data_IF_448089812675
#
_entry.id   IF_448089812675
#
_cell.length_a   1.000
_cell.length_b   1.000
_cell.length_c   1.000
_cell.angle_alpha   90.00
_cell.angle_beta   90.00
_cell.angle_gamma   90.00
#
_symmetry.space_group_name_H-M   'P 1'
#
loop_
_entity.id
_entity.type
_entity.pdbx_description
1 polymer ?
#
# COMPACT_ATOMS: atom_id res chain seq x y z
N UNK A 1 16.11 -17.40 3.31
CA UNK A 1 14.78 -17.08 2.36
C UNK A 1 15.66 -15.19 1.86
N UNK A 2 15.74 -15.06 0.57
CA UNK A 2 16.07 -14.10 -0.07
C UNK A 2 15.25 -12.50 -0.02
N UNK A 3 15.98 -11.30 0.04
CA UNK A 3 15.16 -10.22 0.50
C UNK A 3 14.14 -10.20 -0.54
N UNK A 4 14.00 -10.93 -2.10
CA UNK A 4 13.19 -10.71 -2.80
C UNK A 4 12.63 -11.63 -2.98
N UNK A 5 12.35 -12.63 -2.18
CA UNK A 5 11.76 -13.54 -1.98
C UNK A 5 10.04 -12.84 -0.61
N UNK A 6 10.76 -12.06 0.17
CA UNK A 6 10.19 -11.55 1.08
C UNK A 6 9.54 -10.19 0.25
N UNK A 7 10.12 -9.74 -0.27
CA UNK A 7 9.11 -8.78 -1.33
C UNK A 7 8.32 -9.29 -1.79
N UNK A 8 8.19 -9.96 -2.52
CA UNK A 8 7.40 -11.02 -3.13
C UNK A 8 6.51 -11.47 -2.43
N UNK A 9 6.35 -11.68 -0.96
CA UNK A 9 5.14 -12.24 -0.21
C UNK A 9 4.49 -10.61 0.57
N UNK A 10 5.41 -9.77 0.83
CA UNK A 10 4.59 -8.59 0.58
C UNK A 10 3.46 -8.07 -0.54
N UNK A 11 4.17 -8.26 -1.21
CA UNK A 11 3.13 -7.71 -2.33
C UNK A 11 2.31 -8.75 -2.76
N UNK A 12 2.73 -10.33 -2.26
CA UNK A 12 1.88 -10.87 -2.72
C UNK A 12 0.52 -11.16 -1.80
N UNK A 13 1.02 -10.22 -0.49
CA UNK A 13 -0.08 -9.97 0.62
C UNK A 13 -0.61 -8.66 0.18
N UNK A 14 -0.61 -8.43 -0.18
CA UNK A 14 -0.85 -6.39 -0.78
C UNK A 14 -2.24 -6.99 -2.20
N UNK A 15 -1.56 -7.58 -2.53
CA UNK A 15 -2.50 -8.24 -4.10
C UNK A 15 -3.23 -8.78 -3.38
N UNK A 16 -3.38 -9.99 -2.68
CA UNK A 16 -4.54 -11.06 -2.52
C UNK A 16 -5.35 -10.74 -1.25
N UNK A 17 -4.67 -9.46 -0.40
CA UNK A 17 -6.00 -8.49 0.29
C UNK A 17 -6.42 -8.22 -0.51
N UNK A 18 -6.60 -7.09 -1.68
CA UNK A 18 -7.11 -6.53 -2.57
C UNK A 18 -7.82 -7.61 -3.55
N UNK A 19 -7.36 -8.45 -3.62
CA UNK A 19 -8.30 -9.84 -4.22
C UNK A 19 -9.40 -10.68 -3.29
N UNK A 20 -8.90 -11.00 -2.46
CA UNK A 20 -9.78 -11.28 -0.69
C UNK A 20 -10.97 -10.59 -0.65
N UNK A 21 -10.86 -9.45 -0.72
CA UNK A 21 -11.80 -8.49 -0.79
C UNK A 21 -13.06 -9.13 -1.79
N UNK A 22 -12.93 -9.17 -2.75
CA UNK A 22 -13.74 -9.52 -4.27
C UNK A 22 -14.88 -10.48 -3.83
N UNK A 23 -14.35 -11.74 -3.46
CA UNK A 23 -15.73 -12.06 -3.47
C UNK A 23 -16.45 -12.07 -2.20
N UNK A 24 -16.16 -11.14 -1.43
CA UNK A 24 -16.93 -10.44 -0.03
C UNK A 24 -18.21 -9.56 -1.05
N UNK A 25 -17.51 -8.60 -2.03
CA UNK A 25 -17.96 -7.95 -2.54
C UNK A 25 -19.89 -8.47 -3.21
N UNK A 26 -19.68 -9.39 -3.72
CA UNK A 26 -20.36 -10.45 -4.28
C UNK A 26 -21.72 -10.58 -3.55
N UNK A 27 -21.43 -10.66 -1.87
CA UNK A 27 -22.46 -10.65 -0.34
C UNK A 27 -22.65 -9.41 0.28
N UNK A 28 -22.31 -8.56 -0.29
CA UNK A 28 -22.85 -6.94 0.01
C UNK A 28 -24.08 -6.49 -1.03
N UNK A 29 -25.05 -6.58 -0.25
CA UNK A 29 -26.21 -5.71 -1.18
C UNK A 29 -26.49 -4.36 -0.28
N UNK A 30 -26.58 -3.79 -1.42
CA UNK A 30 -27.62 -2.05 -1.13
C UNK A 30 -28.82 -2.53 -0.33
N UNK A 31 -29.08 -2.15 1.05
CA UNK A 31 -29.83 -1.81 1.59
C UNK A 31 -30.33 -0.30 2.05
N UNK A 32 -31.57 -0.31 2.00
CA UNK A 32 -32.54 1.33 2.06
C UNK A 32 -32.79 0.83 3.47
N UNK A 33 -32.23 1.98 4.51
CA UNK A 33 -32.14 2.04 5.56
C UNK A 33 -33.14 3.60 5.84
N UNK A 34 -34.20 3.53 6.17
CA UNK A 34 -34.96 4.74 6.81
C UNK A 34 -34.27 5.14 8.33
N UNK A 35 -34.09 6.49 7.83
CA UNK A 35 -32.68 7.10 9.12
C UNK A 35 -34.15 7.63 10.22
N UNK A 36 -34.11 8.45 11.26
CA UNK A 36 -34.99 8.83 11.90
C UNK A 36 -36.04 10.02 12.04
N UNK A 37 -35.00 10.59 11.10
CA UNK A 37 -35.40 11.96 9.96
C UNK A 37 -36.56 12.02 8.67
N UNK A 38 -36.54 10.67 8.08
CA UNK A 38 -37.75 10.24 7.30
C UNK A 38 -36.43 10.04 5.86
N UNK A 39 -35.37 10.33 5.96
CA UNK A 39 -34.35 10.13 4.68
C UNK A 39 -33.79 8.96 4.69
N UNK A 40 -33.67 8.41 3.14
CA UNK A 40 -33.74 6.76 3.01
C UNK A 40 -31.96 7.40 2.87
N UNK A 41 -31.15 6.54 3.20
CA UNK A 41 -29.70 6.34 3.07
C UNK A 41 -29.63 5.20 2.28
N UNK A 42 -29.02 4.81 1.29
CA UNK A 42 -28.56 3.22 1.21
C UNK A 42 -27.09 3.23 1.50
N UNK A 43 -27.21 2.05 2.29
CA UNK A 43 -26.43 1.48 3.08
C UNK A 43 -25.45 -0.09 2.65
N UNK A 44 -24.35 -0.19 2.61
CA UNK A 44 -23.78 -1.61 2.21
C UNK A 44 -23.73 -2.44 3.22
N UNK A 45 -24.69 -3.19 3.21
CA UNK A 45 -24.63 -4.41 4.73
C UNK A 45 -24.80 -6.33 3.87
N UNK A 46 -24.54 -7.13 4.82
CA UNK A 46 -24.10 -8.34 4.78
C UNK A 46 -25.78 -9.16 4.73
N UNK A 47 -26.63 -9.62 4.08
CA UNK A 47 -28.09 -10.10 4.38
C UNK A 47 -27.69 -11.51 5.65
N UNK A 48 -26.52 -12.31 4.75
CA UNK A 48 -26.26 -13.26 5.42
C UNK A 48 -25.60 -13.11 6.82
N UNK A 49 -26.31 -13.73 7.86
CA UNK A 49 -25.62 -13.37 9.62
C UNK A 49 -25.25 -14.06 9.72
N UNK A 50 -24.96 -15.58 9.21
CA UNK A 50 -23.47 -16.57 9.21
C UNK A 50 -22.33 -16.21 9.04
N UNK A 51 -22.29 -15.29 7.15
CA UNK A 51 -21.19 -14.58 6.53
C UNK A 51 -21.07 -13.26 7.46
N UNK A 52 -21.98 -12.37 8.83
CA UNK A 52 -21.68 -11.04 9.06
C UNK A 52 -21.08 -11.76 10.22
N UNK A 53 -21.07 -12.66 10.92
CA UNK A 53 -20.11 -13.37 11.89
C UNK A 53 -19.16 -13.89 11.57
N UNK A 54 -19.11 -14.68 10.40
CA UNK A 54 -17.23 -14.79 10.23
C UNK A 54 -16.56 -14.03 9.92
N UNK A 55 -17.08 -12.82 9.30
CA UNK A 55 -16.69 -11.70 8.44
C UNK A 55 -16.12 -11.33 10.09
N UNK A 56 -17.20 -10.62 11.09
CA UNK A 56 -16.62 -9.84 11.98
C UNK A 56 -15.85 -10.32 12.82
N UNK A 57 -15.99 -11.72 13.32
CA UNK A 57 -15.22 -12.25 14.12
C UNK A 57 -14.24 -13.17 13.95
N UNK A 58 -13.67 -13.53 12.47
CA UNK A 58 -12.65 -14.62 11.91
C UNK A 58 -12.15 -13.59 11.13
N UNK A 59 -12.66 -13.22 10.30
CA UNK A 59 -11.78 -12.56 9.13
C UNK A 59 -11.14 -11.23 9.20
N UNK A 60 -11.99 -10.46 9.63
CA UNK A 60 -11.36 -9.36 10.02
C UNK A 60 -9.87 -8.83 10.86
N UNK A 61 -10.21 -9.65 12.79
CA UNK A 61 -9.63 -9.60 13.18
C UNK A 61 -8.15 -10.23 13.04
N UNK A 62 -8.47 -11.79 12.89
CA UNK A 62 -8.04 -12.87 12.58
C UNK A 62 -6.77 -12.95 11.00
N UNK A 63 -7.67 -13.10 10.06
CA UNK A 63 -6.98 -13.01 8.66
C UNK A 63 -6.75 -11.94 8.12
N UNK A 64 -6.60 -10.80 8.41
CA UNK A 64 -6.41 -9.13 7.80
C UNK A 64 -5.77 -8.28 9.14
N UNK A 65 -5.65 -8.82 10.31
CA UNK A 65 -4.80 -8.37 11.10
C UNK A 65 -4.07 -9.37 12.15
N UNK A 66 -3.76 -10.71 12.71
CA UNK A 66 -2.94 -10.97 13.28
C UNK A 66 -2.64 -11.68 12.56
N UNK A 67 -2.79 -12.48 11.54
CA UNK A 67 -1.82 -13.10 10.48
C UNK A 67 -0.70 -12.35 10.06
N UNK A 68 -0.86 -10.97 9.17
CA UNK A 68 -0.24 -10.55 8.65
C UNK A 68 0.93 -9.76 9.39
N UNK A 69 0.36 -9.43 11.21
CA UNK A 69 1.08 -8.81 11.84
C UNK A 69 2.41 -9.76 12.32
N UNK A 70 1.57 -10.90 12.84
CA UNK A 70 2.61 -12.21 12.83
C UNK A 70 3.74 -12.47 12.09
N UNK A 71 3.41 -12.44 10.65
CA UNK A 71 4.50 -12.97 9.48
C UNK A 71 5.44 -11.65 9.75
N UNK A 72 4.92 -10.65 9.73
CA UNK A 72 5.88 -9.52 8.96
C UNK A 72 6.57 -9.21 10.58
N UNK A 73 6.12 -9.87 11.56
CA UNK A 73 6.90 -9.46 13.32
C UNK A 73 8.09 -10.83 13.23
N UNK A 74 7.60 -11.57 12.85
CA UNK A 74 9.05 -13.14 12.73
C UNK A 74 9.83 -12.98 11.74
N UNK A 75 9.54 -12.40 10.33
CA UNK A 75 10.19 -12.24 9.25
C UNK A 75 10.89 -11.01 9.45
N UNK A 76 10.50 -9.61 9.86
CA UNK A 76 11.33 -8.28 10.11
C UNK A 76 12.21 -8.81 11.49
N UNK A 77 12.25 -9.84 12.28
CA UNK A 77 13.21 -10.12 13.23
C UNK A 77 14.47 -11.04 12.70
N UNK A 78 13.88 -12.05 12.28
CA UNK A 78 14.83 -12.69 11.04
C UNK A 78 15.59 -11.51 10.44
N UNK A 79 14.87 -10.44 9.58
CA UNK A 79 15.88 -10.03 8.76
C UNK A 79 16.89 -9.06 10.03
N UNK A 80 16.63 -8.79 11.04
CA UNK A 80 16.94 -7.87 12.02
C UNK A 80 18.29 -8.63 12.66
N UNK A 81 17.89 -9.79 12.66
CA UNK A 81 18.99 -11.11 13.06
C UNK A 81 19.99 -11.17 11.84
N UNK A 82 19.41 -11.54 10.99
CA UNK A 82 20.50 -11.32 9.60
C UNK A 82 21.35 -10.10 9.49
N UNK A 83 20.85 -9.26 9.34
CA UNK A 83 21.50 -7.95 9.20
C UNK A 83 22.83 -7.91 10.77
N UNK A 84 22.33 -8.06 11.78
CA UNK A 84 23.56 -8.34 12.83
C UNK A 84 24.41 -8.74 12.62
N UNK A 85 24.11 -10.28 12.06
CA UNK A 85 25.04 -11.59 12.33
C UNK A 85 25.91 -11.21 10.71
N UNK A 86 25.27 -10.47 9.67
CA UNK A 86 25.94 -9.81 8.78
C UNK A 86 27.16 -8.99 8.74
N UNK A 87 27.07 -8.29 9.90
CA UNK A 87 27.58 -6.98 10.16
C UNK A 87 29.24 -7.37 10.24
N UNK A 88 29.53 -8.70 11.44
CA UNK A 88 30.71 -9.33 11.55
C UNK A 88 31.32 -9.67 10.01
N UNK A 89 30.41 -10.53 9.34
CA UNK A 89 31.06 -11.39 8.10
C UNK A 89 31.33 -10.26 6.95
N UNK A 90 32.42 -9.31 7.38
CA UNK A 90 32.35 -8.55 5.61
C UNK A 90 32.46 -9.14 4.81
N UNK A 91 31.83 -9.08 3.38
CA UNK A 91 32.33 -9.44 2.31
C UNK A 91 30.69 -9.14 1.05
N UNK A 92 29.55 -9.72 2.20
CA UNK A 92 28.67 -9.68 1.26
C UNK A 92 27.76 -8.36 0.30
N UNK A 93 28.05 -9.01 -1.04
CA UNK A 93 27.57 -7.79 -1.96
C UNK A 93 26.70 -6.72 -1.43
N UNK A 94 27.39 -5.10 -2.12
CA UNK A 94 26.72 -3.97 -1.41
C UNK A 94 25.26 -4.27 -1.86
N UNK A 95 25.08 -4.29 -3.08
CA UNK A 95 23.57 -4.76 -3.37
C UNK A 95 22.46 -5.69 -2.62
N UNK A 96 23.14 -6.91 -1.98
CA UNK A 96 22.00 -7.75 -0.65
C UNK A 96 21.98 -6.78 0.54
N UNK A 97 22.58 -5.72 1.16
CA UNK A 97 22.57 -4.82 2.15
C UNK A 97 21.51 -3.46 1.70
N UNK A 98 21.46 -3.28 0.59
CA UNK A 98 20.74 -2.79 0.16
C UNK A 98 18.79 -3.04 0.25
N UNK A 99 19.20 -4.19 -0.42
CA UNK A 99 17.74 -4.56 -0.26
C UNK A 99 16.96 -5.55 1.10
N UNK A 100 17.85 -5.61 1.98
CA UNK A 100 17.70 -5.76 3.13
C UNK A 100 17.29 -4.68 4.31
N UNK A 101 17.98 -3.33 4.05
CA UNK A 101 17.73 -2.57 4.61
C UNK A 101 16.48 -1.86 4.24
N UNK A 102 15.86 -1.86 2.82
CA UNK A 102 14.69 -1.71 2.20
C UNK A 102 13.64 -2.12 2.67
N UNK A 103 13.59 -3.59 3.47
CA UNK A 103 12.86 -4.14 3.41
C UNK A 103 12.38 -4.38 4.72
N UNK A 104 13.64 -3.72 5.82
CA UNK A 104 13.34 -3.73 6.98
C UNK A 104 12.55 -1.95 7.04
N UNK A 105 13.12 -1.13 6.45
CA UNK A 105 12.16 0.02 6.38
C UNK A 105 10.77 -0.27 5.63
N UNK A 106 10.23 -0.75 5.07
CA UNK A 106 8.84 -1.45 4.50
C UNK A 106 8.32 -2.35 5.75
N UNK A 107 8.85 -3.13 6.64
CA UNK A 107 8.42 -3.89 7.67
C UNK A 107 7.96 -2.37 8.55
N UNK A 108 9.09 -1.76 8.71
CA UNK A 108 8.49 -0.74 9.94
C UNK A 108 7.46 0.02 9.62
N UNK A 109 7.66 0.38 8.61
CA UNK A 109 6.69 1.49 7.93
C UNK A 109 4.62 0.76 7.90
N UNK A 110 4.53 -0.44 7.55
CA UNK A 110 3.55 -1.08 7.30
C UNK A 110 3.12 -1.76 8.67
N UNK A 111 4.34 -2.15 9.76
CA UNK A 111 3.71 -2.12 11.54
C UNK A 111 3.09 -0.81 11.76
N UNK A 112 3.41 0.36 11.73
CA UNK A 112 2.98 1.15 12.32
C UNK A 112 1.37 1.78 12.27
N UNK A 113 1.22 1.38 11.29
CA UNK A 113 -0.73 1.36 10.57
C UNK A 113 -1.55 -0.16 11.46
N UNK A 114 -0.78 -1.09 11.12
CA UNK A 114 -1.22 -2.35 11.84
C UNK A 114 -1.91 -2.65 13.31
N UNK A 115 -0.71 -1.99 13.76
CA UNK A 115 -0.92 -1.98 15.72
C UNK A 115 -2.38 -1.18 15.59
N UNK A 116 -2.30 0.20 15.47
CA UNK A 116 -3.40 0.50 15.82
C UNK A 116 -4.94 -0.01 15.25
N UNK A 117 -4.50 -0.32 13.76
CA UNK A 117 -6.10 -1.29 13.82
C UNK A 117 -6.30 -2.48 13.94
N UNK A 118 -5.49 -3.11 14.56
CA UNK A 118 -5.35 -4.64 15.08
C UNK A 118 -5.62 -4.42 16.76
N UNK A 119 -5.83 -3.17 17.07
CA UNK A 119 -5.98 -2.63 18.64
C UNK A 119 -7.72 -2.52 18.38
N UNK A 120 -8.16 -1.61 17.50
CA UNK A 120 -9.93 -1.55 17.54
C UNK A 120 -10.39 -2.43 16.93
N UNK A 121 -9.72 -3.56 16.62
CA UNK A 121 -10.62 -4.29 15.51
C UNK A 121 -10.86 -5.10 16.52
N UNK A 122 -10.01 -5.84 17.81
CA UNK A 122 -10.11 -6.89 19.01
C UNK A 122 -10.93 -6.06 20.12
N UNK A 123 -10.46 -4.83 19.85
CA UNK A 123 -11.87 -4.16 21.05
C UNK A 123 -13.20 -4.09 20.39
N UNK A 124 -13.20 -4.03 19.25
CA UNK A 124 -14.81 -4.59 19.15
C UNK A 124 -15.21 -5.45 18.85
N UNK A 125 -14.39 -6.59 18.72
CA UNK A 125 -15.13 -8.24 19.11
C UNK A 125 -15.16 -8.25 20.28
N UNK A 126 -14.42 -7.71 21.71
CA UNK A 126 -14.34 -7.93 22.62
C UNK A 126 -15.54 -7.08 23.60
N UNK A 127 -16.04 -5.62 22.73
CA UNK A 127 -16.84 -5.38 23.13
C UNK A 127 -18.73 -5.11 22.75
N UNK A 128 -18.73 -6.34 21.57
CA UNK A 128 -19.74 -6.75 21.06
C UNK A 128 -20.75 -6.76 21.73
N UNK A 129 -21.02 -7.61 22.98
CA UNK A 129 -21.90 -8.26 23.93
C UNK A 129 -22.29 -7.24 25.00
N UNK A 130 -21.67 -5.71 24.88
CA UNK A 130 -21.18 -4.80 25.54
C UNK A 130 -22.66 -3.54 24.91
N UNK A 131 -23.87 -3.31 25.65
CA UNK A 131 -24.71 -2.46 25.70
C UNK A 131 -24.04 -1.06 25.27
N UNK A 132 -23.84 -0.14 24.64
CA UNK A 132 -23.21 1.01 24.31
C UNK A 132 -24.26 1.86 24.44
N UNK A 133 -23.96 3.45 24.53
CA UNK A 133 -25.04 4.58 24.35
C UNK A 133 -24.43 5.23 23.11
N UNK A 134 -25.01 5.63 22.65
CA UNK A 134 -25.46 6.69 20.72
C UNK A 134 -23.30 7.35 20.94
N UNK A 135 -23.38 7.95 21.73
CA UNK A 135 -22.38 8.92 22.18
C UNK A 135 -20.85 7.98 22.02
N UNK A 136 -20.76 6.83 22.32
CA UNK A 136 -20.04 5.98 22.66
C UNK A 136 -19.93 5.16 21.09
N UNK A 137 -20.84 4.93 20.72
CA UNK A 137 -20.58 4.36 19.21
C UNK A 137 -20.12 5.25 18.05
N UNK A 138 -20.36 6.16 18.35
CA UNK A 138 -19.98 7.81 17.32
C UNK A 138 -18.53 8.00 17.45
N UNK A 139 -17.88 8.05 18.70
CA UNK A 139 -16.32 7.75 18.97
C UNK A 139 -15.90 6.80 18.66
N UNK A 140 -16.47 5.91 18.76
CA UNK A 140 -15.90 4.49 19.00
C UNK A 140 -15.28 3.86 16.82
N UNK A 141 -16.34 4.84 16.15
CA UNK A 141 -16.99 5.02 14.71
C UNK A 141 -15.65 5.78 14.14
N UNK A 142 -15.28 6.82 14.93
CA UNK A 142 -14.37 8.12 14.57
C UNK A 142 -13.21 6.90 14.17
N UNK A 143 -12.99 6.73 15.81
CA UNK A 143 -11.84 5.78 15.77
C UNK A 143 -10.97 5.02 14.83
N UNK A 144 -12.40 4.37 14.46
CA UNK A 144 -11.93 2.95 13.62
C UNK A 144 -12.00 3.67 11.88
N UNK A 145 -12.65 5.00 11.57
CA UNK A 145 -12.30 5.48 10.57
C UNK A 145 -11.14 6.11 10.41
N UNK A 146 -10.13 6.77 11.32
CA UNK A 146 -8.79 7.63 11.29
C UNK A 146 -7.84 6.34 11.53
N UNK A 147 -8.10 4.99 11.97
CA UNK A 147 -7.10 3.91 11.96
C UNK A 147 -6.76 3.33 10.68
N UNK A 148 -8.11 3.29 10.08
CA UNK A 148 -8.74 2.79 8.15
C UNK A 148 -7.99 3.58 7.36
N UNK A 149 -7.99 4.88 7.46
CA UNK A 149 -7.54 5.98 7.13
C UNK A 149 -6.23 5.58 6.88
N UNK A 150 -5.59 5.48 8.26
CA UNK A 150 -3.92 5.62 8.89
C UNK A 150 -3.20 4.00 7.54
N UNK A 151 -4.27 3.21 8.34
CA UNK A 151 -4.05 1.69 6.78
C UNK A 151 -3.54 1.48 5.68
N UNK A 152 -4.66 3.01 4.90
CA UNK A 152 -4.82 3.01 3.41
C UNK A 152 -3.47 4.14 3.05
N UNK A 153 -3.28 4.50 4.24
CA UNK A 153 -1.65 5.50 3.91
C UNK A 153 -0.62 4.52 3.74
N UNK A 154 -1.27 3.20 4.21
CA UNK A 154 0.32 2.15 4.24
C UNK A 154 0.33 1.50 3.00
N UNK A 155 -0.76 1.17 1.87
CA UNK A 155 -0.71 0.78 0.86
C UNK A 155 0.34 2.00 -0.08
N UNK A 156 -0.02 2.88 0.20
CA UNK A 156 0.61 3.94 -0.73
C UNK A 156 1.64 4.16 -0.21
N UNK A 157 1.97 3.92 0.93
CA UNK A 157 3.67 4.50 1.10
C UNK A 157 4.75 3.57 0.52
N UNK A 158 3.99 2.30 0.09
CA UNK A 158 5.36 1.39 -0.60
C UNK A 158 5.86 2.53 -1.57
N UNK A 159 5.29 3.35 -2.70
CA UNK A 159 6.13 3.75 -3.87
C UNK A 159 6.97 4.85 -3.16
N UNK A 160 6.84 5.51 -1.83
CA UNK A 160 7.62 6.41 -1.16
C UNK A 160 8.76 5.86 -0.48
N UNK A 161 8.45 4.54 -0.07
CA UNK A 161 9.48 3.64 0.65
C UNK A 161 10.72 3.24 -0.27
N UNK A 162 10.29 2.59 -1.80
CA UNK A 162 11.07 2.36 -2.87
C UNK A 162 11.70 3.51 -3.20
N UNK A 163 11.04 4.69 -3.33
CA UNK A 163 11.86 5.96 -3.63
C UNK A 163 13.21 6.72 -2.42
N UNK A 164 13.02 6.69 -0.84
CA UNK A 164 13.70 6.70 -0.22
C UNK A 164 15.15 5.92 -0.37
N UNK A 165 14.22 4.06 0.03
CA UNK A 165 14.97 3.06 0.75
C UNK A 165 16.73 2.72 -0.65
N UNK A 166 16.02 3.18 -1.90
CA UNK A 166 17.44 2.65 -3.16
C UNK A 166 18.23 3.69 -3.64
N UNK A 167 19.47 3.94 -2.73
CA UNK A 167 20.27 4.63 -3.80
C UNK A 167 20.56 4.18 -4.94
N UNK A 168 20.99 3.07 -5.20
CA UNK A 168 20.82 2.38 -6.92
C UNK A 168 19.83 2.92 -7.51
N UNK A 169 18.42 2.71 -7.20
CA UNK A 169 17.22 2.71 -7.53
C UNK A 169 16.91 4.51 -8.01
N UNK A 170 17.70 5.30 -7.20
CA UNK A 170 17.89 6.70 -7.52
C UNK A 170 18.52 7.19 -8.87
N UNK A 171 19.96 6.34 -8.62
CA UNK A 171 20.78 6.39 -10.02
C UNK A 171 20.12 5.57 -11.11
N UNK A 172 18.97 4.57 -11.46
CA UNK A 172 18.78 3.91 -12.38
C UNK A 172 17.19 5.22 -12.91
N UNK A 173 16.93 5.64 -11.90
CA UNK A 173 15.60 6.37 -11.77
C UNK A 173 15.84 8.01 -12.67
N UNK A 174 16.86 8.13 -11.99
CA UNK A 174 17.70 9.37 -12.46
C UNK A 174 18.08 8.96 -14.29
N UNK A 175 18.65 8.32 -14.24
CA UNK A 175 19.24 7.86 -15.42
C UNK A 175 18.01 7.88 -16.68
N UNK A 176 16.58 7.00 -16.21
CA UNK A 176 15.57 7.28 -17.17
C UNK A 176 15.01 8.53 -17.52
N UNK A 177 14.67 9.17 -16.11
CA UNK A 177 14.45 10.64 -16.19
C UNK A 177 15.04 11.67 -17.37
N UNK A 178 16.89 11.56 -16.87
CA UNK A 178 18.06 12.42 -17.91
C UNK A 178 17.31 11.75 -19.77
N UNK A 179 17.20 9.99 -19.73
CA UNK A 179 16.73 9.93 -20.87
C UNK A 179 15.52 10.52 -21.51
N UNK A 180 14.68 9.84 -20.85
CA UNK A 180 13.76 11.04 -21.07
C UNK A 180 13.61 12.40 -21.97
N UNK A 181 14.48 13.12 -20.46
CA UNK A 181 14.68 14.75 -21.13
C UNK A 181 15.29 14.86 -22.00
N UNK A 182 16.46 14.07 -22.09
CA UNK A 182 17.77 14.45 -23.39
C UNK A 182 16.82 13.57 -24.43
N UNK A 183 15.71 12.35 -24.83
CA UNK A 183 15.52 12.17 -25.82
C UNK A 183 14.40 13.33 -26.29
N UNK A 184 13.21 14.21 -25.23
CA UNK A 184 12.45 15.19 -25.61
C UNK A 184 13.31 16.30 -26.19
N UNK A 185 14.53 16.44 -25.85
CA UNK A 185 15.66 17.72 -26.16
C UNK A 185 15.79 17.69 -27.79
N UNK A 186 16.52 16.27 -28.00
CA UNK A 186 16.82 15.77 -29.17
C UNK A 186 15.88 15.86 -30.63
N UNK A 187 14.37 15.06 -29.81
CA UNK A 187 13.32 15.37 -31.13
C UNK A 187 13.35 16.78 -31.33
N UNK A 188 13.16 17.86 -29.65
CA UNK A 188 12.57 19.37 -30.35
C UNK A 188 14.09 20.00 -31.17
N UNK A 189 15.37 19.55 -31.12
CA UNK A 189 16.11 20.03 -32.36
C UNK A 189 16.08 19.62 -33.63
N UNK A 190 15.13 18.05 -33.85
CA UNK A 190 15.01 17.58 -35.10
C UNK A 190 14.18 18.34 -35.58
N UNK A 191 12.80 18.62 -34.90
CA UNK A 191 11.73 19.09 -35.24
C UNK A 191 12.40 21.24 -35.55
N UNK A 192 13.31 21.66 -35.26
CA UNK A 192 13.55 23.07 -35.46
C UNK A 192 14.39 23.15 -37.01
N UNK A 193 15.14 21.94 -36.83
CA UNK A 193 16.16 21.74 -38.23
C UNK A 193 15.23 21.50 -39.35
N UNK A 194 14.41 20.73 -39.15
CA UNK A 194 13.13 20.43 -40.21
C UNK A 194 12.63 21.78 -40.48
N UNK A 195 12.14 22.15 -39.87
CA UNK A 195 11.44 23.98 -40.08
C UNK A 195 12.36 24.67 -40.94
N UNK A 196 13.80 24.58 -40.52
CA UNK A 196 14.83 25.60 -41.10
C UNK A 196 15.25 25.10 -43.14
N UNK A 197 15.32 23.78 -43.07
CA UNK A 197 14.96 23.66 -44.44
C UNK A 197 13.84 23.63 -45.27
N UNK A 198 12.82 23.87 -44.67
CA UNK A 198 11.20 24.31 -45.31
C UNK A 198 11.65 25.79 -45.56
N UNK A 199 11.89 26.11 -44.74
CA UNK A 199 11.82 28.41 -45.03
C UNK A 199 13.16 28.48 -46.00
N UNK A 200 14.33 27.31 -46.10
CA UNK A 200 15.16 27.84 -47.16
C UNK A 200 14.57 27.15 -48.50
N UNK A 201 14.26 26.36 -48.26
CA UNK A 201 13.42 26.21 -50.03
C UNK A 201 12.43 27.02 -50.10
N UNK A 202 11.62 27.74 -49.03
CA UNK A 202 10.34 28.32 -49.96
C UNK A 202 11.12 29.58 -50.69
N UNK A 203 12.54 30.36 -50.02
CA UNK A 203 12.98 31.34 -49.93
C UNK A 203 14.13 31.10 -51.60
N UNK A 204 14.37 29.79 -51.85
CA UNK A 204 15.16 30.11 -53.43
C UNK A 204 14.12 29.21 -54.65
N UNK A 205 11.97 29.55 -54.36
CA UNK A 205 12.00 29.20 -55.00
C UNK A 205 10.87 30.84 -55.70
N UNK A 206 11.56 31.78 -55.04
CA UNK A 206 10.48 33.28 -55.19
C UNK A 206 12.02 33.84 -55.92
N UNK A 207 12.65 33.46 -56.85
CA UNK A 207 13.74 34.20 -57.27
C UNK A 207 13.52 33.69 -59.15
#
# INVERSE_FOLDING_TARGET
MDAAQFIFLIKLYDNNAIRGHLPLLLFYTIIEVRTGTGKITHTCSIINSGLLIYVSYIYRPVILSILPGTILAIFGWLTYCNVTKLHSTQRRCSFQRGLTSMVLLQTIVVMIPIIPFAIINIYQVVTSSIVKSDYRLSQEQLVYTVANIILYVSYASNFYVYLISASSYRKDFRRLVLFCYRQNHASNRIGIMAREQVVMKTNSTVK
#
